data_IF_840762262721
#
_entry.id   IF_840762262721
#
_cell.length_a   1.000
_cell.length_b   1.000
_cell.length_c   1.000
_cell.angle_alpha   90.00
_cell.angle_beta   90.00
_cell.angle_gamma   90.00
#
_symmetry.space_group_name_H-M   'P 1'
#
loop_
_entity.id
_entity.type
_entity.pdbx_description
1 polymer ?
#
# COMPACT_ATOMS: atom_id res chain seq x y z
N UNK A 1 -5.14 -0.79 10.06
CA UNK A 1 -4.21 0.02 9.48
C UNK A 1 -5.02 0.24 7.99
N UNK A 2 -5.14 0.88 6.94
CA UNK A 2 -5.92 1.14 6.00
C UNK A 2 -4.70 0.86 4.78
N UNK A 3 -4.97 -0.13 3.77
CA UNK A 3 -4.25 0.18 2.75
C UNK A 3 -4.86 0.20 1.31
N UNK A 4 -4.49 1.18 0.24
CA UNK A 4 -5.36 2.52 -0.34
C UNK A 4 -4.40 1.99 -1.61
N UNK A 5 -5.18 2.05 -2.78
CA UNK A 5 -4.94 1.85 -4.30
C UNK A 5 -5.56 2.97 -4.53
N UNK A 6 -4.06 4.30 -5.29
CA UNK A 6 -4.95 5.23 -6.09
C UNK A 6 -4.52 5.08 -7.43
N UNK A 7 -5.62 5.26 -8.14
CA UNK A 7 -5.39 5.43 -9.38
C UNK A 7 -4.72 6.24 -10.03
N UNK A 8 -4.27 7.20 -9.82
CA UNK A 8 -2.58 7.75 -10.16
C UNK A 8 -1.90 7.11 -10.40
N UNK A 9 -1.45 6.15 -9.71
CA UNK A 9 -0.23 5.01 -9.85
C UNK A 9 -0.36 3.76 -10.28
N UNK A 10 -1.69 3.66 -10.96
CA UNK A 10 -2.07 3.41 -12.46
C UNK A 10 -1.24 3.03 -13.49
N UNK A 11 -1.02 4.44 -13.76
CA UNK A 11 -0.69 4.83 -15.16
C UNK A 11 1.09 4.68 -15.19
N UNK A 12 1.75 4.70 -13.57
CA UNK A 12 2.88 4.37 -13.83
C UNK A 12 2.95 2.81 -13.71
N UNK A 13 3.65 2.15 -14.57
CA UNK A 13 3.93 0.62 -15.00
C UNK A 13 3.58 -0.24 -13.63
N UNK A 14 4.38 0.38 -12.47
CA UNK A 14 4.69 -0.28 -11.19
C UNK A 14 3.47 -0.17 -10.70
N UNK A 15 3.21 -1.57 -9.60
CA UNK A 15 2.64 -1.41 -8.61
C UNK A 15 2.82 -0.68 -7.42
N UNK A 16 2.29 -0.24 -7.40
CA UNK A 16 2.32 0.31 -5.94
C UNK A 16 1.20 0.85 -4.79
N UNK A 17 1.10 0.95 -3.68
CA UNK A 17 0.53 0.76 -2.43
C UNK A 17 0.63 1.54 -1.70
N UNK A 18 -0.91 2.91 -1.29
CA UNK A 18 -0.26 3.58 -0.37
C UNK A 18 -1.10 2.69 0.97
N UNK A 19 -0.47 3.81 2.40
CA UNK A 19 -0.55 3.13 3.78
C UNK A 19 -1.12 3.99 4.37
N UNK A 20 -2.39 4.53 5.14
CA UNK A 20 -2.97 5.14 6.00
C UNK A 20 -3.00 4.76 7.27
N UNK A 21 -2.17 5.55 8.00
CA UNK A 21 -2.65 5.25 9.67
C UNK A 21 -3.36 6.09 10.12
N UNK A 22 -4.03 6.37 11.21
CA UNK A 22 -4.55 7.16 12.36
C UNK A 22 -3.89 7.25 13.12
N UNK A 23 -3.39 7.90 13.98
CA UNK A 23 -2.91 7.85 15.25
C UNK A 23 -3.43 9.15 15.97
N UNK A 24 -4.51 9.32 16.80
CA UNK A 24 -4.90 10.25 17.41
C UNK A 24 -5.79 11.46 16.12
N UNK A 25 -5.04 12.42 16.24
CA UNK A 25 -5.45 13.85 15.25
C UNK A 25 -4.21 13.63 13.94
N UNK A 26 -3.51 12.62 14.13
CA UNK A 26 -2.43 13.29 13.05
C UNK A 26 -2.73 11.56 11.81
N UNK A 27 -2.62 11.94 11.04
CA UNK A 27 -2.79 11.01 9.80
C UNK A 27 -1.12 10.79 8.93
N UNK A 28 -1.00 9.87 9.28
CA UNK A 28 0.33 8.93 8.73
C UNK A 28 0.02 8.39 7.36
N UNK A 29 0.91 8.62 6.20
CA UNK A 29 0.84 8.10 5.13
C UNK A 29 2.20 7.56 4.62
N UNK A 30 2.23 6.05 4.42
CA UNK A 30 3.57 5.82 3.61
C UNK A 30 3.19 5.31 2.05
N UNK A 31 3.81 5.29 1.52
CA UNK A 31 3.49 4.03 0.34
C UNK A 31 4.91 3.77 -0.13
N UNK A 32 4.27 2.46 -1.00
CA UNK A 32 5.41 1.24 -1.11
C UNK A 32 5.18 1.21 -2.64
N UNK A 33 6.14 0.45 -3.18
CA UNK A 33 6.55 -0.10 -4.24
C UNK A 33 6.19 -1.82 -4.19
N UNK A 34 5.41 -2.65 -5.13
CA UNK A 34 5.45 -4.03 -4.84
C UNK A 34 6.14 -4.46 -5.58
N UNK A 35 6.51 -4.46 -6.79
CA UNK A 35 7.24 -5.21 -7.64
C UNK A 35 8.56 -4.03 -8.34
N UNK A 36 9.55 -4.70 -8.57
CA UNK A 36 9.88 -5.98 -8.41
C UNK A 36 10.77 -6.47 -6.84
N UNK A 37 10.41 -5.78 -5.84
CA UNK A 37 10.82 -5.39 -4.61
C UNK A 37 9.81 -4.85 -3.96
N UNK A 38 9.87 -5.20 -2.84
CA UNK A 38 8.82 -4.44 -2.22
C UNK A 38 9.69 -3.08 -1.37
N UNK A 39 9.56 -1.89 -1.59
CA UNK A 39 10.24 -0.86 -1.44
C UNK A 39 9.63 0.22 -0.88
N UNK A 40 10.25 0.94 0.33
CA UNK A 40 9.47 2.47 0.79
C UNK A 40 10.01 3.29 -0.32
N UNK A 41 8.71 4.13 -0.57
CA UNK A 41 8.83 5.25 -1.69
C UNK A 41 8.89 6.68 -0.76
N UNK A 42 8.20 6.39 0.42
CA UNK A 42 7.84 7.52 1.12
C UNK A 42 7.57 6.39 2.35
N UNK A 43 7.64 7.60 3.94
CA UNK A 43 7.88 7.12 5.09
C UNK A 43 6.92 7.56 5.63
N UNK A 44 6.32 8.73 5.61
CA UNK A 44 5.54 9.64 5.78
C UNK A 44 5.00 9.74 7.40
N UNK A 45 5.71 9.78 8.30
CA UNK A 45 5.65 9.81 9.63
C UNK A 45 5.95 8.48 10.47
N UNK A 46 6.05 7.19 9.73
CA UNK A 46 6.62 5.99 10.27
C UNK A 46 7.92 5.16 10.51
N UNK A 47 8.05 5.04 11.88
CA UNK A 47 9.23 4.73 12.07
C UNK A 47 10.12 3.67 11.10
N UNK A 48 10.88 2.99 11.70
CA UNK A 48 11.88 1.77 10.61
C UNK A 48 11.25 0.58 11.30
N UNK A 49 10.85 0.80 12.08
CA UNK A 49 10.11 -0.79 13.25
C UNK A 49 8.72 -1.03 12.43
N UNK A 50 8.18 0.47 12.38
CA UNK A 50 6.93 0.48 12.15
C UNK A 50 6.89 -0.14 10.29
N UNK A 51 8.04 0.42 9.45
CA UNK A 51 7.68 0.42 7.83
C UNK A 51 8.64 -1.14 7.83
N UNK A 52 9.09 -1.61 8.79
CA UNK A 52 9.48 -3.15 8.72
C UNK A 52 8.23 -4.40 8.79
N UNK A 53 7.38 -3.76 9.94
CA UNK A 53 6.10 -4.24 10.12
C UNK A 53 4.68 -4.00 9.17
N UNK A 54 5.08 -3.08 8.21
CA UNK A 54 4.26 -2.63 7.05
C UNK A 54 4.73 -3.85 6.09
N UNK A 55 5.73 -4.09 5.63
CA UNK A 55 6.68 -4.37 4.78
C UNK A 55 6.39 -6.32 5.09
N UNK A 56 6.34 -6.41 6.21
CA UNK A 56 5.41 -7.78 6.47
C UNK A 56 4.18 -8.63 6.22
N UNK A 57 3.78 -7.36 6.69
CA UNK A 57 2.01 -7.49 6.15
C UNK A 57 2.15 -8.00 4.48
N UNK A 58 2.89 -6.66 4.15
CA UNK A 58 2.79 -6.26 2.82
C UNK A 58 3.08 -7.76 1.90
N UNK A 59 4.00 -8.92 2.55
CA UNK A 59 4.57 -9.79 1.92
C UNK A 59 3.55 -11.25 1.80
N UNK A 60 3.05 -10.59 3.37
CA UNK A 60 1.94 -11.91 4.09
C UNK A 60 1.26 -11.75 3.50
N UNK A 61 1.07 -10.90 2.13
CA UNK A 61 -0.63 -10.23 1.81
C UNK A 61 -0.32 -10.09 0.12
N UNK A 62 0.46 -10.24 0.19
CA UNK A 62 1.12 -9.45 -1.73
C UNK A 62 0.19 -10.14 -2.86
N UNK A 63 -0.46 -11.73 -2.95
CA UNK A 63 -1.58 -12.03 -3.71
C UNK A 63 -2.20 -11.42 -3.80
N UNK A 64 -3.87 -11.07 -2.34
CA UNK A 64 -4.45 -10.51 -2.28
C UNK A 64 -3.94 -8.50 -2.56
N UNK A 65 -3.06 -8.22 -2.11
CA UNK A 65 -2.50 -6.76 -2.81
C UNK A 65 -2.91 -7.21 -4.22
N UNK A 66 -1.93 -7.99 -5.02
CA UNK A 66 -1.82 -7.75 -6.68
C UNK A 66 -3.19 -8.17 -7.09
N UNK A 67 -3.75 -9.09 -6.54
CA UNK A 67 -5.23 -9.31 -7.43
C UNK A 67 -5.87 -7.84 -7.46
N UNK A 68 -6.14 -6.91 -6.36
CA UNK A 68 -6.81 -6.28 -5.58
C UNK A 68 -6.18 -4.77 -7.05
N UNK A 69 -5.18 -4.96 -6.99
CA UNK A 69 -4.72 -4.08 -8.23
C UNK A 69 -5.08 -4.26 -9.82
N UNK A 70 -4.50 -5.78 -10.15
CA UNK A 70 -5.06 -6.16 -11.26
C UNK A 70 -6.90 -5.92 -11.33
N UNK A 71 -8.04 -6.23 -10.34
CA UNK A 71 -8.81 -5.87 -10.51
C UNK A 71 -9.29 -3.99 -10.95
N UNK A 72 -8.28 -3.57 -9.93
CA UNK A 72 -8.75 -1.76 -10.18
C UNK A 72 -8.29 -1.57 -11.65
N UNK A 73 -6.77 -2.23 -12.05
CA UNK A 73 -6.63 -1.84 -13.77
C UNK A 73 -7.50 -2.25 -14.51
N UNK A 74 -8.33 -3.63 -13.92
CA UNK A 74 -9.74 -3.75 -15.01
C UNK A 74 -10.88 -2.81 -14.95
N UNK A 75 -10.54 -1.91 -13.85
CA UNK A 75 -11.98 -0.67 -13.77
C UNK A 75 -12.80 -1.46 -13.19
N UNK A 76 -12.31 -2.62 -12.40
CA UNK A 76 -12.93 -2.90 -11.20
C UNK A 76 -12.97 -2.45 -9.86
N UNK A 77 -14.53 -2.33 -9.35
CA UNK A 77 -14.51 -1.91 -8.36
C UNK A 77 -13.55 -2.54 -6.98
N UNK A 78 -12.42 -1.44 -6.64
CA UNK A 78 -11.69 -2.11 -5.18
C UNK A 78 -12.35 -1.92 -3.72
N UNK A 79 -12.18 -2.35 -2.91
CA UNK A 79 -12.57 -2.09 -1.15
C UNK A 79 -11.00 -1.87 -0.83
N UNK A 80 -10.92 -0.97 0.22
CA UNK A 80 -9.99 -0.80 1.13
C UNK A 80 -9.54 -1.96 1.89
N UNK A 81 -8.45 -2.60 1.93
CA UNK A 81 -8.26 -3.47 2.50
C UNK A 81 -7.77 -3.04 4.03
N UNK A 82 -8.32 -3.59 4.92
CA UNK A 82 -7.75 -3.40 6.28
C UNK A 82 -6.81 -4.56 7.18
N UNK A 83 -6.18 -4.26 6.91
CA UNK A 83 -5.24 -5.14 7.98
C UNK A 83 -5.20 -5.04 9.05
#
# INVERSE_FOLDING_TARGET
MCFLIYSSDLAENRKQVHIESKKGRFRRTAKFWLEPKILVVEKGGFSHTELKKIEKLIKENIKLLNEQIEKFGKGQKIRTIKL
#
